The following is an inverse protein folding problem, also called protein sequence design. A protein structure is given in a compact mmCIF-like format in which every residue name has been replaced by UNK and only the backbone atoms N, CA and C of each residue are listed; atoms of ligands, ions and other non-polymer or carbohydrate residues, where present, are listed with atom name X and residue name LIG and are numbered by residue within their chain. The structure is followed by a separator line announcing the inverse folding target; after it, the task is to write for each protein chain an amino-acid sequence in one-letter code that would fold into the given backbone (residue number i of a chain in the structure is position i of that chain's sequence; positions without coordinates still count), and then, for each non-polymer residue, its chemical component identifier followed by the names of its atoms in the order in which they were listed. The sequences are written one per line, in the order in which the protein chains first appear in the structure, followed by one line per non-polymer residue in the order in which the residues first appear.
data_IF_044350015538
#
_entry.id   IF_044350015538
#
_cell.length_a   1.000
_cell.length_b   1.000
_cell.length_c   1.000
_cell.angle_alpha   90.00
_cell.angle_beta   90.00
_cell.angle_gamma   90.00
#
_symmetry.space_group_name_H-M   'P 1'
#
loop_
_entity.id
_entity.type
_entity.pdbx_description
1 polymer ?
#
# COMPACT_ATOMS: atom_id res chain seq x y z
N UNK A 1 -13.67 -12.21 7.17
CA UNK A 1 -12.26 -12.13 7.93
C UNK A 1 -11.70 -13.30 8.51
N UNK A 2 -11.04 -14.40 8.04
CA UNK A 2 -10.17 -15.52 8.87
C UNK A 2 -9.56 -14.72 9.90
N UNK A 3 -8.98 -15.46 10.16
CA UNK A 3 -7.70 -14.61 11.59
C UNK A 3 -7.02 -13.91 11.35
N UNK A 4 -6.60 -13.15 12.56
CA UNK A 4 -5.13 -12.81 11.58
C UNK A 4 -3.95 -13.86 12.25
N UNK A 5 -3.27 -13.32 11.32
CA UNK A 5 -1.29 -13.91 11.17
C UNK A 5 -0.38 -13.90 12.16
N UNK A 6 -0.48 -12.40 12.42
CA UNK A 6 0.33 -11.69 13.50
C UNK A 6 0.05 -10.71 14.76
N UNK A 7 0.46 -10.36 15.61
CA UNK A 7 0.09 -9.20 16.29
C UNK A 7 -0.08 -8.32 15.74
N UNK A 8 0.50 -7.73 14.85
CA UNK A 8 -0.44 -6.12 14.33
C UNK A 8 -1.78 -6.47 13.84
N UNK A 9 -1.97 -7.44 12.92
CA UNK A 9 -3.44 -7.82 12.63
C UNK A 9 -4.20 -7.86 13.38
N UNK A 10 -4.07 -8.07 14.32
CA UNK A 10 -5.03 -8.66 15.85
C UNK A 10 -5.26 -7.30 16.15
N UNK A 11 -4.31 -6.13 16.37
CA UNK A 11 -4.41 -4.83 16.98
C UNK A 11 -5.24 -4.17 15.95
N UNK A 12 -5.35 -3.98 14.67
CA UNK A 12 -6.25 -3.41 14.16
C UNK A 12 -7.73 -4.47 13.94
N UNK A 13 -7.49 -5.50 13.95
CA UNK A 13 -8.98 -6.37 14.02
C UNK A 13 -9.48 -5.86 15.45
N UNK A 14 -9.24 -5.81 16.90
CA UNK A 14 -9.26 -5.41 17.85
C UNK A 14 -9.95 -3.59 17.63
N UNK A 15 -9.20 -3.15 17.22
CA UNK A 15 -9.97 -1.76 17.07
C UNK A 15 -11.05 -1.53 16.41
N UNK A 16 -11.09 -2.47 15.44
CA UNK A 16 -12.45 -2.35 14.08
C UNK A 16 -13.75 -3.13 15.09
N UNK A 17 -13.47 -4.49 15.93
CA UNK A 17 -14.58 -4.43 16.74
C UNK A 17 -14.73 -3.52 18.40
N UNK A 18 -13.99 -2.76 18.66
CA UNK A 18 -14.38 -1.55 19.31
C UNK A 18 -15.14 -0.51 19.30
N UNK A 19 -14.93 -0.27 17.84
CA UNK A 19 -15.32 0.70 16.65
C UNK A 19 -16.77 0.37 16.52
N UNK A 20 -17.17 -0.82 16.26
CA UNK A 20 -18.66 -1.33 16.00
C UNK A 20 -19.34 -1.51 16.75
N UNK A 21 -18.38 -1.57 18.13
CA UNK A 21 -19.31 -1.36 19.48
C UNK A 21 -19.95 -0.43 20.03
N UNK A 22 -18.74 0.56 20.00
CA UNK A 22 -18.63 2.29 20.26
C UNK A 22 -20.44 2.67 19.46
N UNK A 23 -20.23 2.47 17.84
CA UNK A 23 -21.48 2.70 17.57
C UNK A 23 -22.81 2.09 17.86
N UNK A 24 -22.68 0.98 18.39
CA UNK A 24 -24.07 0.11 18.97
C UNK A 24 -24.23 1.15 19.78
N UNK A 25 -23.53 1.40 20.87
CA UNK A 25 -23.65 1.78 22.24
C UNK A 25 -24.22 3.50 21.70
N UNK A 26 -23.56 4.23 20.90
CA UNK A 26 -24.17 5.78 20.37
C UNK A 26 -24.65 5.78 18.87
N UNK A 27 -25.71 5.65 18.87
CA UNK A 27 -26.45 5.61 17.43
C UNK A 27 -25.95 6.82 16.65
N UNK A 28 -25.94 8.03 17.34
CA UNK A 28 -25.00 9.55 16.37
C UNK A 28 -23.85 8.92 16.38
N UNK A 29 -22.55 8.43 16.70
CA UNK A 29 -21.24 8.09 16.13
C UNK A 29 -21.36 7.71 14.50
N UNK A 30 -20.78 8.49 14.21
CA UNK A 30 -20.32 7.87 12.56
C UNK A 30 -18.69 7.47 12.57
N UNK A 31 -18.62 6.23 12.18
CA UNK A 31 -16.85 5.83 11.77
C UNK A 31 -17.11 4.83 10.25
N UNK A 32 -15.81 5.51 9.70
CA UNK A 32 -15.56 4.58 8.38
C UNK A 32 -14.52 4.15 8.73
N UNK A 33 -14.24 2.66 8.74
CA UNK A 33 -12.88 1.50 8.98
C UNK A 33 -12.70 1.57 7.08
N UNK A 34 -11.48 2.50 6.73
CA UNK A 34 -10.81 2.39 5.88
C UNK A 34 -9.44 1.46 5.97
N UNK A 35 -9.33 -0.25 5.26
CA UNK A 35 -9.05 -0.75 5.24
C UNK A 35 -7.39 -0.74 3.71
N UNK A 36 -7.01 -0.28 4.15
CA UNK A 36 -5.22 -0.07 2.69
C UNK A 36 -4.29 -1.11 3.01
N UNK A 37 -4.52 -1.07 1.58
CA UNK A 37 -3.24 -2.44 0.87
C UNK A 37 -2.04 -1.64 1.24
N UNK A 38 -1.51 -1.80 -0.05
CA UNK A 38 -0.02 -1.38 -0.46
C UNK A 38 0.22 0.01 -0.29
N UNK A 39 -0.02 1.08 0.37
CA UNK A 39 0.40 3.00 -0.30
C UNK A 39 1.83 2.86 -0.88
N UNK A 40 2.02 3.34 -1.71
CA UNK A 40 3.15 3.85 -2.49
C UNK A 40 3.50 4.89 -3.07
N UNK A 41 4.02 5.23 -3.83
CA UNK A 41 3.94 6.43 -4.64
C UNK A 41 3.95 7.87 -3.78
N UNK A 42 3.58 8.88 -4.59
CA UNK A 42 4.40 10.04 -3.65
C UNK A 42 3.76 11.24 -4.83
N UNK A 43 3.32 12.62 -4.23
CA UNK A 43 3.09 13.66 -5.02
C UNK A 43 3.64 14.10 -6.29
N UNK A 44 3.09 13.96 -7.18
CA UNK A 44 3.61 14.42 -8.88
C UNK A 44 4.75 15.74 -8.80
N UNK A 45 4.10 16.56 -7.37
CA UNK A 45 5.44 17.72 -7.08
C UNK A 45 6.74 17.28 -6.80
N UNK A 46 7.07 16.01 -6.52
CA UNK A 46 8.22 15.66 -5.76
C UNK A 46 8.28 16.54 -4.46
N UNK A 47 7.38 17.04 -4.13
CA UNK A 47 7.63 17.92 -2.94
C UNK A 47 7.27 17.22 -1.32
N UNK A 48 6.67 16.06 -1.73
CA UNK A 48 5.89 15.23 -0.51
C UNK A 48 6.26 13.90 -0.84
N UNK A 49 6.59 12.86 0.18
CA UNK A 49 7.64 11.73 0.04
C UNK A 49 7.37 10.56 0.95
N UNK A 50 8.35 9.47 0.71
CA UNK A 50 8.34 8.75 2.36
C UNK A 50 9.91 8.67 2.10
N UNK A 51 10.04 9.19 3.42
CA UNK A 51 11.24 8.95 4.44
C UNK A 51 11.49 8.31 5.51
N UNK A 52 11.52 6.57 5.19
CA UNK A 52 11.47 6.12 6.56
C UNK A 52 12.24 6.32 7.25
N UNK A 53 12.31 6.01 8.79
CA UNK A 53 13.73 6.48 10.03
C UNK A 53 14.38 4.96 9.44
N UNK A 54 15.63 5.08 9.13
CA UNK A 54 16.24 3.80 9.32
C UNK A 54 16.47 2.84 8.11
N UNK A 55 16.18 1.93 8.26
CA UNK A 55 15.97 0.62 7.32
C UNK A 55 14.80 0.46 7.34
N UNK A 56 13.95 0.52 5.55
CA UNK A 56 12.70 0.56 5.03
C UNK A 56 12.55 -0.62 5.57
N UNK A 57 11.40 -0.78 5.82
CA UNK A 57 10.37 -2.21 6.01
C UNK A 57 9.44 -2.35 4.57
N UNK A 58 9.33 -1.15 3.66
CA UNK A 58 8.11 -1.48 3.21
C UNK A 58 9.12 -1.24 1.27
N UNK A 59 8.47 -1.91 0.65
CA UNK A 59 9.16 -2.44 -0.73
C UNK A 59 9.65 -0.81 -1.03
N UNK A 60 8.88 -0.37 -1.93
CA UNK A 60 9.06 1.58 -2.76
C UNK A 60 10.01 1.65 -1.87
N UNK A 61 10.28 2.55 -0.72
CA UNK A 61 11.25 2.89 -0.70
C UNK A 61 12.70 2.40 0.02
N UNK A 62 12.42 1.21 0.03
CA UNK A 62 13.59 0.66 -0.32
C UNK A 62 14.34 0.26 -1.92
N UNK A 63 13.70 0.17 -2.48
CA UNK A 63 14.00 -0.16 -4.13
C UNK A 63 14.58 1.67 -4.45
N UNK A 64 13.55 2.72 -3.83
CA UNK A 64 13.84 4.30 -4.28
C UNK A 64 15.83 4.16 -3.96
N UNK A 65 15.82 3.98 -2.40
CA UNK A 65 16.83 3.55 -1.82
C UNK A 65 18.00 3.23 -2.54
N UNK A 66 17.61 2.12 -3.08
CA UNK A 66 18.70 1.19 -3.72
C UNK A 66 18.85 2.03 -4.79
N UNK A 67 17.80 2.22 -5.83
CA UNK A 67 17.77 3.10 -7.27
C UNK A 67 18.85 4.22 -6.76
N UNK A 68 18.42 5.26 -5.86
CA UNK A 68 19.59 6.83 -5.81
C UNK A 68 20.87 6.36 -5.20
N UNK A 69 21.54 4.68 -4.79
CA UNK A 69 22.51 4.27 -4.76
C UNK A 69 23.39 4.22 -2.98
N UNK A 70 22.13 4.56 -2.19
CA UNK A 70 22.06 4.84 -0.39
C UNK A 70 22.70 3.32 -0.30
N UNK A 71 21.72 2.13 -0.97
CA UNK A 71 21.83 0.65 -0.86
C UNK A 71 22.24 0.06 -1.82
N UNK A 72 22.63 -0.86 -1.99
CA UNK A 72 23.94 -1.80 -2.66
C UNK A 72 22.97 -2.43 -3.61
N UNK A 73 22.13 -3.12 -3.13
CA UNK A 73 20.69 -3.95 -3.66
C UNK A 73 19.28 -4.20 -2.99
N UNK A 74 18.79 -4.82 -3.31
CA UNK A 74 17.37 -5.53 -2.87
C UNK A 74 17.25 -6.77 -2.74
N UNK A 75 17.09 -7.28 -1.17
CA UNK A 75 16.50 -8.80 -1.23
C UNK A 75 15.08 -8.95 -1.55
N UNK A 76 14.86 -9.49 -2.53
CA UNK A 76 12.91 -10.32 -2.79
C UNK A 76 13.36 -11.92 -2.09
N UNK A 77 12.38 -11.62 -1.44
CA UNK A 77 12.06 -12.78 -0.32
C UNK A 77 11.50 -13.46 -0.35
N UNK A 78 12.18 -14.68 -1.50
CA UNK A 78 11.17 -16.22 -1.72
C UNK A 78 10.98 -15.82 -3.55
N UNK A 79 11.46 -17.13 -4.40
CA UNK A 79 10.69 -17.09 -5.57
C UNK A 79 10.16 -18.42 -6.04
N UNK A 80 9.88 -18.78 -5.07
CA UNK A 80 9.24 -20.21 -4.93
C UNK A 80 7.56 -20.39 -4.59
N UNK A 81 6.84 -18.80 -4.37
CA UNK A 81 5.40 -18.82 -4.19
C UNK A 81 4.48 -19.51 -5.62
N UNK A 82 3.40 -19.94 -5.57
CA UNK A 82 2.48 -20.08 -6.03
C UNK A 82 1.75 -19.03 -7.16
N UNK A 83 2.82 -18.57 -7.64
CA UNK A 83 2.58 -16.61 -8.58
C UNK A 83 3.24 -17.15 -9.77
N UNK A 84 3.05 -16.18 -10.72
CA UNK A 84 3.36 -15.96 -11.90
C UNK A 84 4.79 -16.03 -12.14
N UNK A 85 5.60 -15.20 -11.55
CA UNK A 85 7.13 -15.14 -11.35
C UNK A 85 7.86 -15.69 -10.06
N UNK A 86 7.01 -16.56 -9.37
CA UNK A 86 7.25 -17.29 -7.73
C UNK A 86 7.78 -16.29 -7.29
N UNK A 87 7.25 -14.77 -6.89
CA UNK A 87 7.67 -13.98 -5.95
C UNK A 87 6.24 -13.53 -5.83
N UNK A 88 6.15 -12.67 -3.99
CA UNK A 88 4.86 -12.68 -3.46
C UNK A 88 4.22 -11.08 -4.03
N UNK A 89 2.81 -11.83 -4.33
CA UNK A 89 1.68 -10.84 -4.80
C UNK A 89 1.09 -9.96 -4.26
N UNK A 90 1.11 -8.39 -3.95
CA UNK A 90 0.18 -7.40 -3.13
C UNK A 90 -0.29 -6.56 -4.04
N UNK A 91 -1.36 -5.87 -4.09
CA UNK A 91 -1.82 -4.78 -4.18
C UNK A 91 -1.65 -3.97 -3.23
N UNK A 92 -0.99 -2.65 -4.62
CA UNK A 92 -0.22 -1.52 -4.34
C UNK A 92 -1.33 -0.42 -5.05
N UNK A 93 -1.37 0.61 -3.91
CA UNK A 93 -2.28 1.30 -3.81
C UNK A 93 -1.31 3.17 -3.91
N UNK A 94 -1.74 4.22 -5.00
CA UNK A 94 -1.01 5.25 -4.84
C UNK A 94 -1.41 5.71 -3.90
N UNK A 95 -0.61 7.13 -2.88
CA UNK A 95 -0.84 7.54 -2.00
C UNK A 95 -2.30 8.63 -2.04
N UNK A 96 -1.77 9.17 -3.43
CA UNK A 96 -3.20 10.39 -3.73
C UNK A 96 -4.02 9.57 -3.89
N UNK A 97 -4.34 8.43 -4.21
CA UNK A 97 -5.56 7.67 -4.60
C UNK A 97 -6.02 7.77 -2.88
N UNK A 98 -5.25 7.23 -2.67
CA UNK A 98 -5.54 7.19 -1.43
C UNK A 98 -5.81 7.95 -0.28
N UNK A 99 -5.62 8.89 -0.61
CA UNK A 99 -5.90 10.54 0.36
C UNK A 99 -7.49 10.67 -0.78
N UNK A 100 -7.90 10.56 -1.83
CA UNK A 100 -8.82 11.02 -2.27
C UNK A 100 -9.65 9.98 -1.36
N UNK A 101 -9.62 8.86 -1.64
CA UNK A 101 -10.58 7.65 -0.56
C UNK A 101 -10.99 8.13 0.55
N UNK A 102 -9.98 8.88 1.26
CA UNK A 102 -10.46 9.46 2.46
C UNK A 102 -11.24 10.79 2.56
N UNK A 103 -10.94 11.93 1.47
CA UNK A 103 -12.04 13.41 1.39
C UNK A 103 -13.45 12.04 0.93
N UNK A 104 -13.65 10.94 0.41
CA UNK A 104 -14.59 10.47 -0.34
C UNK A 104 -15.79 9.34 1.15
N UNK A 105 -14.58 9.26 1.88
CA UNK A 105 -15.13 8.68 3.30
C UNK A 105 -15.63 9.74 4.31
N UNK A 106 -14.72 10.55 4.19
CA UNK A 106 -15.46 12.20 5.41
C UNK A 106 -16.46 12.27 4.84
N UNK A 107 -16.90 12.80 3.78
CA UNK A 107 -18.06 13.00 2.61
C UNK A 107 -19.30 12.04 3.51
N UNK A 108 -19.05 10.81 2.97
CA UNK A 108 -19.91 9.50 3.57
C UNK A 108 -20.22 9.82 5.14
N UNK A 109 -18.98 10.01 6.01
CA UNK A 109 -19.73 9.99 7.42
C UNK A 109 -20.51 11.17 7.54
N UNK A 110 -20.62 12.60 7.08
CA UNK A 110 -21.25 13.77 7.04
C UNK A 110 -23.07 13.21 6.75
N UNK A 111 -22.98 12.32 5.76
CA UNK A 111 -24.07 12.22 5.78
C UNK A 111 -24.77 10.73 6.72
N UNK A 112 -24.13 10.13 7.01
CA UNK A 112 -24.50 8.77 7.49
C UNK A 112 -24.01 9.11 9.17
N UNK A 113 -23.91 8.05 9.90
CA UNK A 113 -24.59 7.56 11.14
C UNK A 113 -24.24 6.12 11.33
N UNK A 114 -23.28 5.28 12.40
CA UNK A 114 -23.29 4.07 12.38
C UNK A 114 -21.70 3.81 11.72
N UNK A 115 -21.39 2.34 11.55
CA UNK A 115 -20.12 2.14 11.24
C UNK A 115 -19.97 1.14 9.94
N UNK A 116 -19.50 2.09 9.27
CA UNK A 116 -18.86 1.55 7.84
C UNK A 116 -17.85 1.19 7.28
N UNK A 117 -17.09 -0.19 6.77
CA UNK A 117 -16.15 -0.66 6.51
C UNK A 117 -15.87 -0.90 4.65
N UNK A 118 -14.49 0.04 4.65
CA UNK A 118 -14.19 0.13 3.09
C UNK A 118 -12.40 -0.48 3.00
N UNK A 119 -12.54 -1.48 2.00
CA UNK A 119 -11.15 -1.54 0.85
C UNK A 119 -10.72 -0.39 0.07
N UNK A 120 -9.66 0.16 0.84
CA UNK A 120 -9.04 1.07 -0.40
C UNK A 120 -7.76 0.33 -1.00
N UNK A 121 -7.39 -0.46 -2.15
CA UNK A 121 -7.04 -0.86 -2.98
C UNK A 121 -7.55 -0.93 -4.95
N UNK A 122 -6.47 -1.27 -5.74
CA UNK A 122 -6.73 -1.41 -7.04
C UNK A 122 -7.61 -2.48 -6.94
N UNK A 123 -7.41 -3.57 -6.47
CA UNK A 123 -8.26 -4.83 -6.89
C UNK A 123 -7.11 -5.34 -7.71
N UNK A 124 -6.01 -5.38 -8.09
CA UNK A 124 -5.05 -5.55 -8.84
C UNK A 124 -4.19 -6.30 -8.11
N UNK A 125 -3.29 -7.52 -8.27
CA UNK A 125 -1.99 -7.70 -7.81
C UNK A 125 -0.63 -7.84 -8.58
N UNK A 126 0.29 -7.13 -8.11
CA UNK A 126 1.51 -7.03 -8.01
C UNK A 126 2.61 -7.83 -7.83
N UNK A 127 3.34 -8.41 -8.21
CA UNK A 127 4.62 -8.89 -7.86
C UNK A 127 5.47 -8.47 -7.74
N UNK A 128 6.88 -8.60 -6.58
CA UNK A 128 7.56 -8.38 -6.79
C UNK A 128 8.76 -8.00 -7.79
N UNK A 129 8.81 -8.84 -8.35
CA UNK A 129 9.71 -8.36 -9.70
C UNK A 129 9.14 -7.74 -10.42
N UNK A 130 7.60 -7.81 -11.05
CA UNK A 130 6.79 -7.03 -11.24
C UNK A 130 7.21 -5.44 -11.30
N UNK A 131 6.64 -5.29 -9.75
CA UNK A 131 7.39 -3.49 -9.60
C UNK A 131 8.78 -3.44 -9.28
N UNK A 132 9.72 -4.30 -9.56
CA UNK A 132 11.18 -3.90 -9.82
C UNK A 132 11.41 -3.77 -11.02
N UNK A 133 10.87 -4.38 -11.90
CA UNK A 133 11.39 -3.99 -13.31
C UNK A 133 10.44 -2.91 -13.99
N UNK A 134 9.05 -2.67 -13.72
CA UNK A 134 8.14 -1.69 -13.73
C UNK A 134 9.00 -0.57 -13.59
N UNK A 135 9.60 -0.50 -12.25
CA UNK A 135 10.40 0.70 -11.34
C UNK A 135 11.64 1.18 -12.76
N UNK A 136 12.16 0.00 -12.83
CA UNK A 136 13.58 0.35 -13.27
C UNK A 136 13.60 0.87 -14.89
N UNK A 137 12.73 0.51 -15.47
CA UNK A 137 11.74 0.48 -17.02
C UNK A 137 11.70 1.99 -17.00
N UNK A 138 10.64 2.39 -16.42
CA UNK A 138 9.74 3.66 -16.35
C UNK A 138 10.92 5.05 -16.14
N UNK A 139 11.51 4.45 -14.73
CA UNK A 139 12.88 5.86 -14.33
C UNK A 139 13.91 5.93 -15.07
N UNK A 140 14.37 4.43 -16.32
CA UNK A 140 15.56 4.36 -16.69
C UNK A 140 16.62 4.53 -15.70
N UNK A 141 16.63 3.74 -14.64
CA UNK A 141 17.22 3.30 -13.49
C UNK A 141 17.28 1.89 -12.74
N UNK A 142 18.54 1.32 -12.77
CA UNK A 142 18.73 -0.19 -12.56
C UNK A 142 18.39 -0.21 -11.12
N UNK A 143 17.54 -1.06 -10.48
CA UNK A 143 17.85 -1.90 -9.56
C UNK A 143 18.30 -3.12 -9.09
N UNK A 144 19.41 -3.36 -8.43
CA UNK A 144 20.07 -4.46 -8.39
C UNK A 144 19.52 -5.57 -7.35
N UNK A 145 19.03 -6.62 -7.61
CA UNK A 145 18.27 -7.43 -6.21
C UNK A 145 19.09 -8.66 -6.66
N UNK A 146 18.88 -9.37 -5.43
CA UNK A 146 19.21 -11.31 -4.86
C UNK A 146 18.00 -11.59 -4.50
N UNK A 147 18.14 -12.62 -4.36
CA UNK A 147 16.67 -13.55 -4.28
C UNK A 147 16.94 -14.04 -2.89
N UNK A 148 16.50 -13.97 -1.65
CA UNK A 148 16.92 -14.22 -0.60
C UNK A 148 15.71 -15.52 0.07
N UNK A 149 15.65 -15.95 1.29
CA UNK A 149 14.62 -17.24 1.95
C UNK A 149 13.29 -16.15 1.80
N UNK A 150 12.16 -17.58 2.07
CA UNK A 150 10.93 -16.20 2.06
C UNK A 150 11.15 -15.80 3.45
N UNK A 151 10.37 -15.06 3.65
CA UNK A 151 9.94 -14.50 5.48
C UNK A 151 9.20 -15.57 5.57
N UNK A 152 9.03 -15.66 7.01
CA UNK A 152 8.28 -16.61 8.23
C UNK A 152 6.27 -15.49 7.80
N UNK A 153 5.39 -16.16 7.96
CA UNK A 153 4.05 -15.88 7.62
C UNK A 153 3.92 -14.69 6.41
N UNK A 154 4.60 -15.17 5.51
CA UNK A 154 4.10 -13.97 4.09
C UNK A 154 3.51 -15.06 3.56
N UNK A 155 2.15 -14.55 2.77
CA UNK A 155 1.45 -15.19 2.06
C UNK A 155 1.95 -14.83 0.48
N UNK A 156 1.64 -15.50 -0.25
CA UNK A 156 1.72 -15.59 -1.54
C UNK A 156 1.12 -15.06 -2.13
N UNK A 157 0.19 -14.21 -2.36
CA UNK A 157 -0.96 -13.06 -2.52
C UNK A 157 -2.05 -13.05 -2.01
N UNK A 158 -2.28 -11.48 -2.52
CA UNK A 158 -2.80 -10.56 -1.27
C UNK A 158 -3.53 -9.26 -1.69
N UNK A 159 -4.37 -9.22 -2.43
CA UNK A 159 -5.31 -7.57 -3.38
C UNK A 159 -6.71 -7.60 -2.48
N UNK A 160 -6.74 -6.19 -2.86
CA UNK A 160 -8.40 -5.76 -2.31
C UNK A 160 -9.81 -6.47 -3.21
N UNK A 161 -10.78 -6.39 -2.77
CA UNK A 161 -11.78 -5.91 -3.38
C UNK A 161 -12.41 -4.61 -2.85
N UNK A 162 -12.08 -3.98 -4.05
CA UNK A 162 -12.56 -2.17 -3.77
C UNK A 162 -14.23 -2.16 -4.32
N UNK A 163 -14.76 -3.06 -4.70
CA UNK A 163 -16.26 -3.53 -5.29
C UNK A 163 -17.16 -1.96 -4.38
N UNK A 164 -16.95 -2.51 -3.34
CA UNK A 164 -18.33 -1.61 -2.08
C UNK A 164 -17.90 -0.52 -2.01
N UNK A 165 -16.33 0.27 -2.11
CA UNK A 165 -15.52 1.48 -2.25
C UNK A 165 -16.44 2.19 -3.77
N UNK A 166 -16.08 1.75 -4.54
CA UNK A 166 -16.73 1.72 -5.77
C UNK A 166 -18.33 2.55 -6.13
N UNK A 167 -19.25 1.06 -5.44
CA UNK A 167 -20.58 1.22 -5.62
C UNK A 167 -21.13 2.63 -4.28
N UNK A 168 -20.53 2.48 -2.93
CA UNK A 168 -21.17 3.13 -2.12
C UNK A 168 -20.40 5.02 -1.88
N UNK A 169 -19.36 5.18 -2.19
CA UNK A 169 -18.13 6.17 -1.68
C UNK A 169 -17.97 6.57 -3.21
N UNK A 170 -18.79 6.33 -4.60
CA UNK A 170 -18.35 6.69 -6.09
C UNK A 170 -16.78 6.88 -5.83
N UNK A 171 -15.51 6.14 -5.09
CA UNK A 171 -14.09 6.47 -5.16
C UNK A 171 -13.58 4.98 -5.74
N UNK A 172 -12.83 4.74 -6.85
CA UNK A 172 -11.47 3.97 -7.64
C UNK A 172 -9.80 4.36 -7.53
N UNK A 173 -9.58 3.66 -7.31
CA UNK A 173 -7.86 3.93 -7.90
C UNK A 173 -8.14 4.35 -9.49
N UNK A 174 -7.05 5.46 -9.56
CA UNK A 174 -6.94 6.10 -10.88
C UNK A 174 -5.23 5.68 -11.38
N UNK A 175 -4.70 6.09 -10.51
CA UNK A 175 -3.03 5.74 -10.41
C UNK A 175 -2.70 4.51 -11.34
N UNK A 176 -2.04 4.85 -12.09
CA UNK A 176 -1.42 2.90 -12.19
C UNK A 176 0.17 2.67 -11.67
N UNK A 177 0.41 1.67 -11.95
CA UNK A 177 1.71 0.80 -11.31
C UNK A 177 2.96 2.06 -11.99
N UNK A 178 3.12 2.42 -13.18
CA UNK A 178 4.13 3.17 -13.64
C UNK A 178 4.17 4.80 -13.20
N UNK A 179 2.59 5.08 -12.91
CA UNK A 179 2.60 6.47 -12.11
C UNK A 179 3.41 6.39 -10.33
N UNK A 180 3.21 5.00 -9.80
CA UNK A 180 3.71 5.15 -8.66
C UNK A 180 5.00 5.08 -8.58
N UNK A 181 5.61 4.08 -9.32
CA UNK A 181 7.00 4.23 -9.99
C UNK A 181 7.30 5.26 -9.97
N UNK A 182 7.10 5.97 -11.10
CA UNK A 182 8.04 7.68 -11.38
C UNK A 182 7.45 8.72 -10.41
N UNK A 183 6.30 8.75 -9.61
CA UNK A 183 5.95 10.01 -8.80
C UNK A 183 7.18 9.55 -7.18
N UNK A 184 7.57 8.23 -6.91
CA UNK A 184 8.12 7.71 -6.23
C UNK A 184 9.42 8.48 -6.13
N UNK A 185 10.15 7.70 -7.67
CA UNK A 185 11.55 8.46 -7.99
C UNK A 185 11.36 9.61 -7.94
N UNK A 186 10.37 10.48 -8.92
CA UNK A 186 10.31 12.13 -8.66
C UNK A 186 10.77 12.55 -7.49
N UNK A 187 10.20 12.38 -6.14
CA UNK A 187 10.54 12.34 -4.98
C UNK A 187 12.04 12.02 -4.49
N UNK A 188 12.17 10.94 -5.15
CA UNK A 188 13.59 10.57 -4.40
C UNK A 188 14.93 11.21 -5.04
N UNK A 189 14.93 11.27 -6.01
CA UNK A 189 15.70 11.76 -6.82
C UNK A 189 15.80 13.24 -6.36
N UNK A 190 15.26 14.02 -5.94
CA UNK A 190 15.10 15.64 -5.74
C UNK A 190 15.42 15.31 -4.50
N UNK A 191 15.16 14.45 -3.60
CA UNK A 191 15.82 14.10 -1.90
C UNK A 191 16.23 12.85 -1.80
N UNK A 192 17.75 13.21 -2.20
CA UNK A 192 18.35 11.37 -2.54
C UNK A 192 18.77 11.26 -0.64
N UNK A 193 19.45 12.49 0.28
CA UNK A 193 19.41 12.03 1.58
C UNK A 193 17.67 11.59 2.68
N UNK A 194 16.66 12.34 1.60
CA UNK A 194 15.38 12.59 2.23
C UNK A 194 15.34 14.13 2.99
N UNK A 195 14.22 14.06 4.09
CA UNK A 195 13.86 15.62 4.41
C UNK A 195 15.14 15.75 4.62
#
# INVERSE_FOLDING_TARGET
TGGCSNPYGWTKFMIEEILKSACKADPTLSVVLLRYFNPIGAHESGLIGENPNGIPNNLMPYITQVAIGRREKLTVFGNDYDTPDGTGVRDYIHVVDLAEGHLCAIQYAHAHTGCEIFNLGTGHGVSVLEMVHTFSEVNNVPVPYVIGPRRAGDLATVYADPSKAKQILGWEAKKTLADMCRDSWNWQSKNPTGY
#
